data_IF_817448779153
#
_entry.id   IF_817448779153
#
_cell.length_a   1.000
_cell.length_b   1.000
_cell.length_c   1.000
_cell.angle_alpha   90.00
_cell.angle_beta   90.00
_cell.angle_gamma   90.00
#
_symmetry.space_group_name_H-M   'P 1'
#
loop_
_entity.id
_entity.type
_entity.pdbx_description
1 polymer ?
#
# COMPACT_ATOMS: atom_id res chain seq x y z
N UNK A 1 -18.86 13.21 -10.79
CA UNK A 1 -18.88 12.08 -11.00
C UNK A 1 -17.28 12.12 -12.66
N UNK A 2 -18.15 12.81 -13.05
CA UNK A 2 -17.17 13.15 -14.61
C UNK A 2 -16.05 13.66 -14.77
N UNK A 3 -15.67 14.57 -14.05
CA UNK A 3 -14.67 15.76 -13.77
C UNK A 3 -13.38 14.74 -13.23
N UNK A 4 -13.62 13.59 -12.36
CA UNK A 4 -12.69 12.82 -11.79
C UNK A 4 -12.21 12.05 -12.53
N UNK A 5 -13.13 11.96 -14.26
CA UNK A 5 -12.28 10.49 -15.01
C UNK A 5 -11.72 11.53 -15.86
N UNK A 6 -11.44 12.79 -16.11
CA UNK A 6 -10.40 13.41 -16.80
C UNK A 6 -9.11 13.76 -16.26
N UNK A 7 -8.87 14.05 -14.86
CA UNK A 7 -7.69 13.69 -14.05
C UNK A 7 -6.75 12.91 -14.29
N UNK A 8 -7.24 11.54 -14.42
CA UNK A 8 -6.72 10.35 -14.26
C UNK A 8 -5.72 9.86 -15.84
N UNK A 9 -6.04 10.41 -16.99
CA UNK A 9 -6.15 10.42 -18.26
C UNK A 9 -4.78 10.82 -18.28
N UNK A 10 -4.20 12.02 -17.52
CA UNK A 10 -3.35 12.53 -17.96
C UNK A 10 -1.64 12.01 -18.11
N UNK A 11 -2.13 10.36 -16.84
CA UNK A 11 -0.83 9.57 -16.76
C UNK A 11 -0.83 9.09 -17.79
N UNK A 12 -1.53 8.61 -18.72
CA UNK A 12 -1.39 7.16 -19.74
C UNK A 12 -0.76 7.94 -20.77
N UNK A 13 -0.63 9.35 -21.49
CA UNK A 13 0.09 9.39 -22.99
C UNK A 13 1.66 8.94 -22.20
N UNK A 14 1.76 9.78 -21.44
CA UNK A 14 3.58 9.36 -20.93
C UNK A 14 3.82 7.70 -21.03
N UNK A 15 3.49 6.86 -20.92
CA UNK A 15 3.43 5.25 -21.33
C UNK A 15 3.57 4.78 -22.85
N UNK A 16 3.05 5.90 -23.60
CA UNK A 16 2.77 5.30 -24.78
C UNK A 16 4.17 6.08 -25.47
N UNK A 17 4.44 7.01 -25.19
CA UNK A 17 6.13 7.69 -25.79
C UNK A 17 7.35 6.94 -25.20
N UNK A 18 7.12 5.76 -23.99
CA UNK A 18 8.60 4.90 -24.23
C UNK A 18 8.49 3.71 -24.76
N UNK A 19 6.97 3.10 -25.33
CA UNK A 19 7.61 2.31 -25.94
C UNK A 19 7.88 1.90 -27.41
N UNK A 20 8.06 2.94 -28.12
CA UNK A 20 8.46 3.90 -29.03
C UNK A 20 10.08 3.47 -29.75
N UNK A 21 10.62 3.52 -27.83
CA UNK A 21 12.31 3.31 -28.13
C UNK A 21 12.72 2.24 -28.10
N UNK A 22 12.20 1.29 -28.68
CA UNK A 22 13.17 -0.12 -29.10
C UNK A 22 14.03 -0.10 -29.94
N UNK A 23 15.04 -0.06 -30.08
CA UNK A 23 15.73 -0.03 -31.44
C UNK A 23 17.20 -0.90 -31.21
N UNK A 24 16.97 -2.12 -32.10
CA UNK A 24 17.56 -2.85 -32.10
C UNK A 24 18.99 -3.47 -31.48
N UNK A 25 19.21 -3.91 -30.33
CA UNK A 25 20.98 -4.61 -30.43
C UNK A 25 20.12 -5.82 -29.80
N UNK A 26 21.36 -6.57 -30.85
CA UNK A 26 21.09 -8.11 -30.40
C UNK A 26 22.48 -9.10 -29.04
N UNK A 27 21.70 -10.50 -29.52
CA UNK A 27 22.61 -11.45 -28.85
C UNK A 27 22.70 -12.00 -27.53
N UNK A 28 22.34 -13.12 -26.81
CA UNK A 28 22.55 -14.19 -26.10
C UNK A 28 23.34 -13.85 -24.81
N UNK A 29 22.85 -13.99 -23.71
CA UNK A 29 23.08 -14.29 -22.55
C UNK A 29 22.09 -15.24 -21.67
N UNK A 30 21.83 -16.82 -21.61
CA UNK A 30 20.87 -17.58 -20.59
C UNK A 30 22.23 -17.53 -19.50
N UNK A 31 21.72 -16.50 -18.61
CA UNK A 31 22.06 -16.93 -17.00
C UNK A 31 20.69 -16.93 -16.70
N UNK A 32 20.58 -18.09 -16.07
CA UNK A 32 19.27 -18.51 -14.86
C UNK A 32 19.08 -17.65 -13.60
N UNK A 33 18.97 -16.56 -13.08
CA UNK A 33 18.93 -16.06 -11.75
C UNK A 33 17.25 -16.24 -11.72
N UNK A 34 16.72 -16.74 -10.82
CA UNK A 34 15.07 -17.06 -10.26
C UNK A 34 15.44 -16.14 -9.25
N UNK A 35 15.99 -14.47 -9.03
CA UNK A 35 15.54 -14.06 -8.41
C UNK A 35 14.09 -13.18 -8.43
N UNK A 36 13.39 -14.05 -7.76
CA UNK A 36 12.18 -13.52 -7.45
C UNK A 36 11.96 -12.78 -6.59
N UNK A 37 12.45 -11.03 -7.10
CA UNK A 37 12.54 -10.30 -6.81
C UNK A 37 11.11 -9.69 -6.39
N UNK A 38 10.34 -9.54 -5.50
CA UNK A 38 9.14 -8.90 -5.29
C UNK A 38 9.57 -7.88 -5.69
N UNK A 39 8.99 -7.40 -6.88
CA UNK A 39 9.30 -5.95 -7.18
C UNK A 39 8.43 -4.67 -6.50
N UNK A 40 8.93 -4.04 -6.13
CA UNK A 40 7.77 -3.24 -5.26
C UNK A 40 6.82 -2.33 -5.89
N UNK A 41 5.71 -2.59 -5.71
CA UNK A 41 4.59 -1.69 -6.55
C UNK A 41 4.08 -0.90 -5.50
N UNK A 42 4.46 1.01 -5.96
CA UNK A 42 3.53 2.31 -5.94
C UNK A 42 2.47 1.99 -6.59
N UNK A 43 0.88 1.73 -5.99
CA UNK A 43 -0.06 1.90 -6.74
C UNK A 43 -0.70 3.34 -6.61
N UNK A 44 -1.48 3.47 -7.93
CA UNK A 44 -2.03 4.64 -7.81
C UNK A 44 -3.54 4.96 -6.82
N UNK A 45 -3.36 5.86 -6.63
CA UNK A 45 -5.04 6.23 -6.24
C UNK A 45 -5.79 5.81 -6.22
N UNK A 46 -6.12 5.82 -7.49
CA UNK A 46 -7.62 5.27 -8.64
C UNK A 46 -7.47 3.67 -8.35
N UNK A 47 -6.38 2.91 -8.96
CA UNK A 47 -5.96 1.51 -9.01
C UNK A 47 -6.05 1.07 -7.64
N UNK A 48 -5.33 1.63 -6.29
CA UNK A 48 -6.00 1.06 -4.96
C UNK A 48 -7.35 1.46 -4.83
N UNK A 49 -8.18 2.05 -5.03
CA UNK A 49 -9.28 2.41 -5.09
C UNK A 49 -10.27 1.46 -5.35
N UNK A 50 -10.14 0.70 -6.39
CA UNK A 50 -11.24 0.08 -7.18
C UNK A 50 -10.47 -1.59 -6.21
N UNK A 51 -9.01 -1.46 -5.95
CA UNK A 51 -9.05 -2.76 -5.34
C UNK A 51 -9.79 -2.97 -3.70
N UNK A 52 -9.80 -2.17 -3.34
CA UNK A 52 -10.37 -1.67 -1.95
C UNK A 52 -11.80 -1.97 -1.88
N UNK A 53 -12.19 -1.41 -2.54
CA UNK A 53 -14.02 -1.48 -2.93
C UNK A 53 -14.61 -2.63 -3.67
N UNK A 54 -13.20 -3.71 -4.62
CA UNK A 54 -14.11 -4.63 -4.88
C UNK A 54 -13.55 -5.72 -3.46
N UNK A 55 -12.62 -5.39 -2.70
CA UNK A 55 -12.33 -6.13 -1.40
C UNK A 55 -13.26 -5.80 -0.25
N UNK A 56 -14.17 -5.23 -0.63
CA UNK A 56 -15.63 -4.47 0.52
C UNK A 56 -14.66 -3.99 1.48
N UNK A 57 -14.21 -3.06 1.13
CA UNK A 57 -13.42 -1.71 2.22
C UNK A 57 -14.28 -0.87 2.46
N UNK A 58 -15.29 -0.45 1.56
CA UNK A 58 -16.38 0.98 1.78
C UNK A 58 -16.84 0.40 2.65
N UNK A 59 -17.46 1.59 3.65
CA UNK A 59 -18.17 1.47 5.18
C UNK A 59 -17.92 0.17 6.03
N UNK A 60 -16.74 -0.37 5.65
CA UNK A 60 -16.39 -1.43 6.48
C UNK A 60 -15.86 -1.08 7.97
N UNK A 61 -15.78 -1.31 9.07
CA UNK A 61 -15.90 -0.60 10.37
C UNK A 61 -16.61 0.67 10.33
N UNK A 62 -17.54 1.17 9.89
CA UNK A 62 -17.93 2.64 9.79
C UNK A 62 -17.13 3.37 8.89
N UNK A 63 -16.20 2.97 8.56
CA UNK A 63 -15.37 4.50 7.36
C UNK A 63 -15.35 3.86 5.85
N UNK A 64 -15.19 5.37 5.55
CA UNK A 64 -15.51 5.16 3.95
C UNK A 64 -14.40 4.66 3.32
N UNK A 65 -14.92 4.28 1.91
CA UNK A 65 -13.51 3.81 1.28
C UNK A 65 -12.51 5.44 0.81
N UNK A 66 -13.10 6.55 1.60
CA UNK A 66 -11.69 7.34 1.28
C UNK A 66 -11.03 7.31 2.53
N UNK A 67 -11.51 7.03 3.31
CA UNK A 67 -10.63 6.65 4.83
C UNK A 67 -9.31 5.83 4.62
N UNK A 68 -9.79 4.51 3.95
CA UNK A 68 -8.68 3.80 3.64
C UNK A 68 -7.26 4.06 2.66
N UNK A 69 -8.11 4.44 1.31
CA UNK A 69 -7.15 5.77 0.34
C UNK A 69 -6.16 6.59 1.48
N UNK A 70 -6.96 7.89 2.58
CA UNK A 70 -6.08 8.23 2.87
C UNK A 70 -5.00 7.83 3.80
N UNK A 71 -5.60 6.71 4.85
CA UNK A 71 -4.58 6.27 5.69
C UNK A 71 -3.64 5.54 5.03
N UNK A 72 -3.64 4.69 4.53
CA UNK A 72 -2.40 3.93 3.08
C UNK A 72 -1.45 5.31 2.29
N UNK A 73 -1.80 6.41 1.88
CA UNK A 73 -1.53 7.24 1.69
C UNK A 73 -0.24 8.01 2.51
N UNK A 74 -0.89 8.31 4.11
CA UNK A 74 -0.01 9.19 4.99
C UNK A 74 1.25 7.52 5.53
N UNK A 75 0.22 6.15 5.60
CA UNK A 75 1.26 5.42 6.26
C UNK A 75 2.60 5.09 5.29
N UNK A 76 2.14 4.43 4.40
CA UNK A 76 2.83 3.92 2.99
C UNK A 76 3.32 4.98 1.54
N UNK A 77 2.70 6.31 1.61
CA UNK A 77 2.55 6.55 0.28
C UNK A 77 2.04 5.48 -1.03
N UNK A 78 1.09 4.48 -0.78
CA UNK A 78 1.00 3.86 -1.48
C UNK A 78 1.99 2.09 -1.76
N UNK A 79 3.30 2.57 -1.23
CA UNK A 79 4.21 1.55 -1.13
C UNK A 79 3.66 -0.10 -0.65
N UNK A 80 3.79 -0.81 -1.52
CA UNK A 80 3.43 -2.18 -1.12
C UNK A 80 4.40 -2.48 0.26
N UNK A 81 5.92 -2.71 -0.49
CA UNK A 81 6.95 -3.08 0.23
C UNK A 81 7.53 -2.22 1.05
N UNK A 82 6.88 -0.95 1.85
CA UNK A 82 7.20 -0.26 2.47
C UNK A 82 7.66 -1.03 4.44
N UNK A 83 8.55 -0.12 4.41
CA UNK A 83 8.82 -1.40 6.07
C UNK A 83 9.89 0.30 6.57
N UNK A 84 8.86 0.14 7.92
CA UNK A 84 9.57 0.96 8.87
C UNK A 84 10.18 -0.01 10.42
N UNK A 85 11.30 0.51 10.67
CA UNK A 85 12.03 0.02 12.11
C UNK A 85 11.36 1.23 13.03
N UNK A 86 10.95 0.55 14.11
CA UNK A 86 10.89 1.33 15.49
C UNK A 86 11.26 0.83 16.66
N UNK A 87 11.23 1.95 17.79
CA UNK A 87 12.44 1.79 18.65
C UNK A 87 12.93 1.04 19.37
N UNK A 88 11.27 0.54 19.38
CA UNK A 88 11.32 -1.22 20.64
C UNK A 88 11.92 -2.52 19.03
N UNK A 89 12.25 -2.35 18.06
CA UNK A 89 13.29 -2.78 17.16
C UNK A 89 11.61 -3.92 16.66
N UNK A 90 10.67 -3.31 16.71
CA UNK A 90 9.36 -4.01 15.93
C UNK A 90 9.36 -3.00 14.54
N UNK A 91 9.05 -4.19 13.56
CA UNK A 91 8.61 -3.11 12.22
C UNK A 91 7.15 -3.34 11.77
N UNK A 92 6.71 -2.31 11.22
CA UNK A 92 5.58 -1.99 10.58
C UNK A 92 5.81 -2.66 8.66
N UNK A 93 4.79 -3.37 8.37
CA UNK A 93 4.97 -3.81 7.09
C UNK A 93 3.95 -3.39 6.19
N UNK A 94 4.55 -2.99 5.01
CA UNK A 94 3.64 -2.92 3.78
C UNK A 94 3.10 -1.89 3.84
N UNK A 95 1.52 -1.65 2.52
CA UNK A 95 0.74 -0.79 2.30
C UNK A 95 0.21 -0.50 3.88
N UNK A 96 -0.28 -1.33 4.77
CA UNK A 96 -0.99 -0.81 5.60
C UNK A 96 -0.10 -0.11 7.01
N UNK A 97 1.20 -0.29 6.81
CA UNK A 97 2.14 -0.68 7.73
C UNK A 97 2.00 -1.55 9.75
N UNK A 98 1.46 -2.49 8.97
CA UNK A 98 1.00 -3.29 10.15
C UNK A 98 2.56 -3.93 10.96
N UNK A 99 2.31 -3.57 11.92
CA UNK A 99 2.97 -3.66 12.87
C UNK A 99 3.85 -5.17 13.57
N UNK A 100 4.84 -6.04 13.44
CA UNK A 100 5.23 -7.19 13.82
C UNK A 100 5.54 -7.91 15.20
N UNK A 101 5.20 -6.81 15.85
CA UNK A 101 5.43 -7.53 17.38
C UNK A 101 3.88 -7.97 17.68
N UNK A 102 2.61 -7.33 16.97
CA UNK A 102 1.39 -7.98 17.33
C UNK A 102 0.67 -8.43 16.63
N UNK A 103 0.59 -8.37 15.34
CA UNK A 103 -0.23 -8.69 13.94
C UNK A 103 0.46 -9.71 12.85
N UNK A 104 1.69 -9.63 12.89
CA UNK A 104 2.43 -10.62 11.63
C UNK A 104 3.47 -10.90 12.59
N UNK A 105 3.93 -12.34 12.23
CA UNK A 105 5.16 -12.83 12.52
C UNK A 105 6.41 -12.75 11.20
N UNK A 106 7.75 -12.46 11.93
CA UNK A 106 8.94 -12.46 11.48
C UNK A 106 10.12 -13.82 11.21
N UNK A 107 9.62 -14.17 12.54
CA UNK A 107 10.18 -15.21 12.96
C UNK A 107 10.16 -15.14 14.72
N UNK A 108 10.40 -14.57 15.21
CA UNK A 108 10.81 -14.35 16.57
C UNK A 108 10.09 -15.18 17.37
N UNK A 109 10.25 -15.70 18.78
CA UNK A 109 9.20 -16.49 19.63
C UNK A 109 8.05 -15.60 20.46
N UNK A 110 8.78 -14.39 20.25
CA UNK A 110 7.77 -13.58 21.47
C UNK A 110 6.41 -12.74 20.55
N UNK A 111 6.57 -13.15 18.96
CA UNK A 111 5.28 -12.24 18.55
C UNK A 111 4.69 -13.27 18.69
N UNK A 112 2.92 -12.33 18.42
CA UNK A 112 2.02 -12.75 18.93
C UNK A 112 0.99 -13.25 17.64
N UNK A 113 1.13 -12.59 16.56
CA UNK A 113 0.91 -12.90 14.86
C UNK A 113 -0.42 -13.19 15.50
N UNK A 114 -1.18 -12.20 15.55
CA UNK A 114 -2.75 -11.99 15.96
C UNK A 114 -3.48 -12.76 14.49
N UNK A 115 -3.27 -11.97 13.11
CA UNK A 115 -3.85 -12.47 11.91
C UNK A 115 -2.93 -13.97 11.06
N UNK A 116 -2.48 -14.63 12.25
CA UNK A 116 -2.08 -16.05 11.53
C UNK A 116 -1.21 -15.50 10.11
N UNK A 117 -0.37 -14.75 9.57
CA UNK A 117 0.30 -14.53 8.41
C UNK A 117 1.53 -14.09 9.11
N UNK A 118 2.44 -14.47 7.89
CA UNK A 118 4.33 -14.12 7.66
C UNK A 118 3.90 -12.78 7.97
N UNK A 119 5.16 -12.23 7.69
CA UNK A 119 5.24 -10.23 7.66
C UNK A 119 5.45 -10.29 6.16
N UNK A 120 6.11 -11.24 5.65
CA UNK A 120 6.51 -11.27 4.28
C UNK A 120 5.26 -11.33 3.38
N UNK A 121 4.27 -11.74 3.58
CA UNK A 121 2.94 -11.90 2.96
C UNK A 121 2.56 -10.43 2.88
N UNK A 122 3.20 -9.43 3.96
CA UNK A 122 2.13 -8.37 3.72
C UNK A 122 2.79 -7.29 3.05
N UNK A 123 3.98 -7.68 2.17
CA UNK A 123 4.68 -6.60 1.38
C UNK A 123 4.87 -7.38 0.00
N UNK A 124 3.88 -8.11 -0.53
CA UNK A 124 3.60 -8.46 -1.66
C UNK A 124 2.40 -7.65 -2.60
N UNK A 125 2.75 -7.68 -3.67
CA UNK A 125 2.13 -7.27 -5.24
C UNK A 125 0.51 -7.37 -4.73
N UNK A 126 0.19 -8.26 -3.99
CA UNK A 126 -1.22 -8.99 -3.86
C UNK A 126 -1.90 -8.63 -2.24
N UNK A 127 -2.93 -7.43 -2.57
CA UNK A 127 -3.23 -7.25 -1.18
C UNK A 127 -3.34 -7.71 -0.25
N UNK A 128 -4.17 -9.07 -0.68
CA UNK A 128 -5.45 -9.98 0.02
C UNK A 128 -4.94 -10.36 1.34
N UNK A 129 -3.79 -10.81 1.96
CA UNK A 129 -3.17 -11.19 3.07
C UNK A 129 -3.15 -9.77 3.99
N UNK A 130 -2.86 -8.79 3.53
CA UNK A 130 -2.56 -7.64 3.83
C UNK A 130 -4.13 -6.78 4.09
N UNK A 131 -5.15 -6.70 3.32
CA UNK A 131 -6.48 -6.54 3.82
C UNK A 131 -7.00 -7.44 4.40
N UNK A 132 -6.90 -9.11 4.39
CA UNK A 132 -7.49 -9.60 5.61
C UNK A 132 -7.23 -9.08 7.47
N UNK A 133 -5.97 -8.76 7.02
CA UNK A 133 -5.19 -8.69 8.22
C UNK A 133 -5.40 -7.22 8.64
N UNK A 134 -5.66 -6.35 7.79
CA UNK A 134 -6.21 -4.83 8.13
C UNK A 134 -7.68 -4.89 8.76
N UNK A 135 -8.60 -5.44 8.03
CA UNK A 135 -10.14 -5.90 8.71
C UNK A 135 -10.59 -6.52 9.74
N UNK A 136 -9.28 -7.33 10.42
CA UNK A 136 -9.30 -7.54 11.67
C UNK A 136 -8.85 -6.99 12.47
N UNK A 137 -7.77 -5.95 12.44
CA UNK A 137 -7.08 -4.95 13.34
C UNK A 137 -8.34 -4.22 13.37
N UNK A 138 -8.81 -3.70 12.15
CA UNK A 138 -10.32 -2.67 12.69
C UNK A 138 -11.27 -3.08 13.32
N UNK A 139 -11.58 -4.58 13.03
CA UNK A 139 -13.01 -5.33 14.05
C UNK A 139 -12.36 -5.25 15.81
N UNK A 140 -10.89 -5.55 15.66
CA UNK A 140 -10.61 -5.96 17.28
C UNK A 140 -10.26 -4.60 18.01
N UNK A 141 -10.03 -3.53 17.39
CA UNK A 141 -9.94 -2.43 17.82
C UNK A 141 -10.82 -1.27 17.75
N UNK A 142 -11.57 -1.57 17.19
CA UNK A 142 -12.56 -0.73 16.98
C UNK A 142 -11.59 0.86 16.35
N UNK A 143 -10.87 0.94 15.40
CA UNK A 143 -9.92 1.64 15.38
C UNK A 143 -9.17 2.24 14.24
N UNK A 144 -9.31 3.05 13.27
CA UNK A 144 -8.27 3.33 12.20
C UNK A 144 -7.40 4.31 12.43
N UNK A 145 -6.48 4.53 12.04
CA UNK A 145 -5.87 5.83 12.13
C UNK A 145 -6.54 7.29 10.74
N UNK A 146 -7.56 7.64 11.79
CA UNK A 146 -8.33 8.70 11.35
C UNK A 146 -7.43 9.65 9.98
N UNK A 147 -8.23 9.45 9.24
CA UNK A 147 -7.68 10.97 8.05
C UNK A 147 -8.80 11.91 8.14
N UNK A 148 -8.25 13.53 8.67
CA UNK A 148 -9.34 14.53 9.19
C UNK A 148 -9.44 14.27 7.08
N UNK A 149 -11.05 14.74 7.09
CA UNK A 149 -11.42 15.21 5.75
C UNK A 149 -10.71 15.91 5.04
N UNK A 150 -9.98 16.84 5.41
CA UNK A 150 -8.94 18.30 4.68
C UNK A 150 -7.73 17.38 4.04
N UNK A 151 -7.10 16.33 4.72
CA UNK A 151 -5.78 15.61 4.49
C UNK A 151 -6.67 14.37 3.67
N UNK A 152 -7.61 13.97 3.35
CA UNK A 152 -8.63 13.65 2.72
C UNK A 152 -8.28 14.14 0.66
N UNK A 153 -8.73 15.49 1.03
CA UNK A 153 -8.79 16.69 -0.49
C UNK A 153 -7.15 16.61 -0.69
N UNK A 154 -7.00 16.56 0.15
CA UNK A 154 -5.12 16.91 -0.75
C UNK A 154 -4.46 15.32 -0.98
N UNK A 155 -4.70 14.19 -0.67
CA UNK A 155 -4.53 12.53 -0.96
C UNK A 155 -5.50 12.40 -2.65
N UNK A 156 -6.92 13.01 -2.67
CA UNK A 156 -7.06 13.22 -4.04
C UNK A 156 -6.81 14.17 -4.93
N UNK A 157 -6.32 15.48 -4.57
CA UNK A 157 -5.70 16.16 -5.85
C UNK A 157 -4.61 15.57 -6.05
N UNK A 158 -3.58 14.76 -5.64
CA UNK A 158 -2.54 13.82 -6.00
C UNK A 158 -1.16 15.22 -5.40
N UNK A 159 -1.38 15.76 -4.55
CA UNK A 159 -0.22 16.75 -4.08
C UNK A 159 0.46 15.87 -3.16
N UNK A 160 1.78 15.98 -3.45
CA UNK A 160 2.89 14.77 -2.95
C UNK A 160 2.72 15.76 -1.63
N UNK A 161 2.78 14.49 -0.62
CA UNK A 161 2.75 14.79 1.02
C UNK A 161 3.57 15.85 1.06
N UNK A 162 3.92 16.94 1.52
CA UNK A 162 5.37 17.32 2.14
C UNK A 162 5.37 16.85 3.34
N UNK A 163 6.27 16.02 3.78
CA UNK A 163 6.85 15.36 4.67
C UNK A 163 6.21 16.22 5.76
N UNK A 164 5.18 15.55 6.45
CA UNK A 164 4.95 16.43 8.16
C UNK A 164 5.72 15.29 8.66
N UNK A 165 6.53 15.69 9.41
CA UNK A 165 7.24 14.88 10.16
C UNK A 165 6.38 14.55 11.41
N UNK A 166 7.08 13.45 11.51
CA UNK A 166 5.40 12.79 12.39
C UNK A 166 5.94 13.01 13.94
N UNK A 167 5.29 14.42 14.51
CA UNK A 167 5.58 14.99 16.07
C UNK A 167 5.09 13.55 16.76
N UNK A 168 6.41 13.70 17.35
CA UNK A 168 6.51 12.47 18.82
C UNK A 168 5.40 13.17 19.08
#
# INVERSE_FOLDING_TARGET
MREAHLSCQSQNEFCLQQALRMKAVGLLTLTGCLVTGAESKIYTCYKLAKIFSRAGLDNYGGFSLGNWICMVYYESGYNTTAQTVLDDGSIDYGIFQINSFTWCRQGKLQEWNHCHVACSALITDDLTDAIICARKIVKETQGMNYCPQARLEETLRGQRPVQVEKRL
#
